data_IF_583739194670
#
_entry.id   IF_583739194670
#
_cell.length_a   1.000
_cell.length_b   1.000
_cell.length_c   1.000
_cell.angle_alpha   90.00
_cell.angle_beta   90.00
_cell.angle_gamma   90.00
#
_symmetry.space_group_name_H-M   'P 1'
#
loop_
_entity.id
_entity.type
_entity.pdbx_description
1 polymer ?
#
# COMPACT_ATOMS: atom_id res chain seq x y z
N UNK A 1 -9.67 -0.84 8.65
CA UNK A 1 -8.91 -0.06 7.53
C UNK A 1 -9.34 1.31 7.59
N UNK A 2 -10.58 1.48 7.41
CA UNK A 2 -10.94 3.22 7.01
C UNK A 2 -9.89 4.04 8.06
N UNK A 3 -10.70 3.85 9.36
CA UNK A 3 -10.04 4.74 10.69
C UNK A 3 -8.75 4.91 10.53
N UNK A 4 -7.81 3.67 10.80
CA UNK A 4 -6.74 4.03 10.31
C UNK A 4 -5.95 4.87 9.09
N UNK A 5 -6.44 4.78 7.42
CA UNK A 5 -6.02 5.33 6.65
C UNK A 5 -5.78 7.05 7.33
N UNK A 6 -7.57 7.13 7.94
CA UNK A 6 -8.17 8.53 7.89
C UNK A 6 -6.82 9.03 9.15
N UNK A 7 -6.33 8.53 9.89
CA UNK A 7 -5.49 9.05 11.28
C UNK A 7 -3.98 8.97 10.55
N UNK A 8 -3.72 8.15 9.42
CA UNK A 8 -2.52 8.50 8.66
C UNK A 8 -2.90 9.55 7.88
N UNK A 9 -3.97 10.08 7.24
CA UNK A 9 -4.12 11.47 6.15
C UNK A 9 -3.76 12.65 7.52
N UNK A 10 -4.32 12.20 8.09
CA UNK A 10 -4.56 13.83 9.43
C UNK A 10 -3.29 13.72 10.47
N UNK A 11 -2.55 12.81 10.64
CA UNK A 11 -1.24 13.05 11.09
C UNK A 11 -0.59 13.77 9.91
N UNK A 12 -0.47 13.79 9.33
CA UNK A 12 0.44 15.09 8.34
C UNK A 12 1.63 14.43 7.49
N UNK A 13 2.41 13.50 8.28
CA UNK A 13 3.76 12.79 8.00
C UNK A 13 3.69 11.96 7.05
N UNK A 14 3.75 12.87 5.77
CA UNK A 14 4.02 11.95 4.28
C UNK A 14 5.19 11.93 3.79
N UNK A 15 6.12 11.04 3.24
CA UNK A 15 7.39 11.75 2.74
C UNK A 15 7.09 12.39 1.48
N UNK A 16 6.08 12.17 0.58
CA UNK A 16 5.83 12.69 -0.48
C UNK A 16 4.26 13.06 -0.72
N UNK A 17 4.16 13.82 -1.81
CA UNK A 17 2.32 13.88 -2.07
C UNK A 17 1.92 12.79 -2.99
N UNK A 18 2.82 11.62 -3.85
CA UNK A 18 1.89 10.47 -4.06
C UNK A 18 1.80 9.23 -3.25
N UNK A 19 2.46 9.91 -1.85
CA UNK A 19 1.85 9.30 -0.82
C UNK A 19 0.66 9.14 -0.22
N UNK A 20 0.24 10.89 0.20
CA UNK A 20 -1.05 10.77 1.01
C UNK A 20 -2.03 10.68 -0.06
N UNK A 21 -1.69 11.04 -1.77
CA UNK A 21 -2.44 10.43 -2.76
C UNK A 21 -3.18 9.14 -2.96
N UNK A 22 -2.34 8.22 -2.57
CA UNK A 22 -3.13 6.70 -2.69
C UNK A 22 -3.74 6.96 -1.30
N UNK A 23 -3.33 7.54 -0.15
CA UNK A 23 -4.01 6.95 1.42
C UNK A 23 -5.83 7.93 0.75
N UNK A 24 -5.28 9.11 -0.05
CA UNK A 24 -6.60 9.67 0.28
C UNK A 24 -7.48 9.13 -0.85
N UNK A 25 -6.98 8.94 -1.67
CA UNK A 25 -7.57 7.74 -3.37
C UNK A 25 -8.31 6.61 -2.21
N UNK A 26 -7.51 5.82 -1.48
CA UNK A 26 -8.13 4.63 -0.38
C UNK A 26 -8.94 5.13 0.30
N UNK A 27 -9.47 6.19 1.27
CA UNK A 27 -10.17 6.49 1.98
C UNK A 27 -11.73 6.71 0.71
N UNK A 28 -11.35 7.18 0.03
CA UNK A 28 -12.07 7.62 -1.19
C UNK A 28 -13.27 6.15 -1.77
N UNK A 29 -12.49 5.38 -1.79
CA UNK A 29 -13.16 3.71 -2.39
C UNK A 29 -13.70 3.69 -0.87
N UNK A 30 -13.04 3.26 -0.08
CA UNK A 30 -13.70 2.76 1.40
C UNK A 30 -15.46 3.56 1.81
N UNK A 31 -15.12 4.59 1.31
CA UNK A 31 -16.75 5.52 1.65
C UNK A 31 -17.74 5.66 0.69
N UNK A 32 -17.12 4.49 -0.91
CA UNK A 32 -17.93 4.91 -1.87
C UNK A 32 -18.37 6.05 -2.50
N UNK A 33 -17.08 6.82 -2.70
CA UNK A 33 -17.15 8.13 -3.21
C UNK A 33 -15.81 8.79 -3.49
N UNK A 34 -16.30 9.98 -4.36
CA UNK A 34 -15.28 10.47 -5.10
C UNK A 34 -14.65 11.58 -4.54
N UNK A 35 -13.30 12.00 -4.03
CA UNK A 35 -12.65 13.02 -3.70
C UNK A 35 -13.25 14.02 -4.17
N UNK A 36 -13.12 15.02 -3.77
CA UNK A 36 -13.63 16.70 -4.09
C UNK A 36 -12.49 17.69 -5.42
N UNK A 37 -11.10 16.77 -5.69
CA UNK A 37 -10.35 16.92 -6.26
C UNK A 37 -9.49 16.00 -6.81
N UNK A 38 -8.82 16.16 -7.72
CA UNK A 38 -8.23 14.76 -8.16
C UNK A 38 -6.63 15.82 -8.83
N UNK A 39 -5.43 15.30 -8.51
CA UNK A 39 -4.53 15.65 -8.85
C UNK A 39 -4.24 14.49 -10.42
N UNK A 40 -4.14 15.40 -11.77
CA UNK A 40 -3.24 15.13 -12.83
C UNK A 40 -2.87 14.04 -12.18
N UNK A 41 -2.66 12.75 -13.33
CA UNK A 41 -1.52 11.51 -13.30
C UNK A 41 -0.42 12.33 -13.49
N UNK A 42 0.95 12.02 -12.73
CA UNK A 42 2.05 12.24 -12.86
C UNK A 42 2.70 11.24 -13.73
N UNK A 43 3.69 11.47 -14.37
CA UNK A 43 4.33 10.58 -15.55
C UNK A 43 4.14 9.28 -15.13
N UNK A 44 3.87 8.56 -15.88
CA UNK A 44 3.86 7.17 -15.99
C UNK A 44 5.30 6.31 -16.46
N UNK A 45 6.38 6.08 -15.06
CA UNK A 45 7.57 5.46 -15.28
C UNK A 45 7.48 3.62 -14.71
N UNK A 46 7.91 2.48 -15.85
CA UNK A 46 8.29 2.01 -15.34
C UNK A 46 8.92 1.44 -13.90
N UNK A 47 9.72 2.33 -13.24
CA UNK A 47 10.24 2.08 -12.15
C UNK A 47 9.53 2.14 -10.93
N UNK A 48 8.46 2.74 -10.99
CA UNK A 48 7.60 3.35 -10.05
C UNK A 48 6.33 2.74 -9.83
N UNK A 49 6.25 1.67 -9.04
CA UNK A 49 4.71 0.95 -8.70
C UNK A 49 3.63 1.95 -8.16
N UNK A 50 4.41 2.77 -7.38
CA UNK A 50 3.11 3.76 -7.11
C UNK A 50 2.56 4.47 -8.03
N UNK A 51 2.73 4.80 -8.86
CA UNK A 51 1.82 5.65 -9.89
C UNK A 51 1.23 4.39 -9.95
N UNK A 52 1.08 3.14 -10.78
CA UNK A 52 0.38 2.49 -11.27
C UNK A 52 -0.95 2.19 -10.62
N UNK A 53 -0.33 2.09 -9.02
CA UNK A 53 -1.53 2.33 -8.00
C UNK A 53 -2.52 3.17 -8.09
N UNK A 54 -1.83 4.78 -7.98
CA UNK A 54 -2.62 5.69 -8.08
C UNK A 54 -3.40 5.68 -9.52
N UNK A 55 -2.84 5.48 -10.62
CA UNK A 55 -4.08 5.19 -11.44
C UNK A 55 -4.82 4.21 -11.32
N UNK A 56 -4.40 2.78 -11.20
CA UNK A 56 -5.38 1.92 -11.13
C UNK A 56 -6.76 2.17 -9.80
N UNK A 57 -6.12 3.01 -8.85
CA UNK A 57 -7.38 3.73 -7.80
C UNK A 57 -8.20 4.64 -8.75
N UNK A 58 -7.72 5.84 -9.52
CA UNK A 58 -8.59 6.43 -10.01
C UNK A 58 -9.77 5.75 -11.05
N UNK A 59 -9.06 4.58 -11.72
CA UNK A 59 -9.65 4.07 -12.93
C UNK A 59 -11.34 2.88 -11.91
N UNK A 60 -10.50 2.88 -10.66
CA UNK A 60 -12.03 2.13 -10.36
C UNK A 60 -12.38 2.92 -9.71
N UNK A 61 -12.30 4.29 -9.63
CA UNK A 61 -12.94 5.29 -8.57
C UNK A 61 -14.08 6.30 -9.68
N UNK A 62 -13.84 5.50 -11.27
CA UNK A 62 -14.43 6.51 -11.84
C UNK A 62 -14.35 5.72 -12.97
N UNK A 63 -14.51 4.05 -12.74
CA UNK A 63 -15.22 2.62 -13.61
C UNK A 63 -16.47 2.91 -14.41
N UNK A 64 -17.60 4.03 -13.73
CA UNK A 64 -18.96 4.08 -14.31
C UNK A 64 -19.07 4.61 -15.44
N UNK A 65 -17.89 5.82 -15.15
CA UNK A 65 -17.43 6.55 -16.59
C UNK A 65 -16.37 6.02 -17.33
N UNK A 66 -16.04 5.01 -17.73
CA UNK A 66 -14.97 4.39 -18.79
C UNK A 66 -15.95 2.81 -19.03
N UNK A 67 -15.39 2.75 -20.62
CA UNK A 67 -15.81 1.57 -21.19
C UNK A 67 -14.60 0.87 -20.68
N UNK A 68 -15.30 -0.62 -20.17
CA UNK A 68 -14.49 -1.17 -19.05
C UNK A 68 -15.38 -3.01 -19.61
N UNK A 69 -14.68 -4.02 -19.71
CA UNK A 69 -15.05 -5.14 -19.50
C UNK A 69 -14.93 -5.37 -18.29
N UNK A 70 -16.06 -6.63 -18.14
CA UNK A 70 -16.30 -7.42 -17.19
C UNK A 70 -14.89 -7.70 -16.60
N UNK A 71 -14.10 -8.79 -17.07
CA UNK A 71 -12.88 -9.04 -16.65
C UNK A 71 -12.09 -7.37 -16.39
N UNK A 72 -11.88 -6.57 -17.62
CA UNK A 72 -11.13 -5.32 -16.77
C UNK A 72 -11.43 -5.20 -15.19
N UNK A 73 -12.76 -4.46 -15.30
CA UNK A 73 -13.39 -4.19 -13.95
C UNK A 73 -12.75 -5.03 -12.55
N UNK A 74 -13.06 -6.34 -13.00
CA UNK A 74 -12.68 -7.43 -11.88
C UNK A 74 -11.18 -7.71 -11.68
N UNK A 75 -10.41 -7.16 -12.46
CA UNK A 75 -8.73 -6.68 -12.45
C UNK A 75 -8.28 -5.95 -12.05
N UNK A 76 -9.26 -4.21 -12.27
CA UNK A 76 -8.69 -3.27 -10.79
C UNK A 76 -9.21 -3.32 -9.86
N UNK A 77 -10.56 -4.38 -9.26
CA UNK A 77 -11.40 -4.05 -8.19
C UNK A 77 -10.36 -4.85 -7.59
N UNK A 78 -9.97 -5.90 -7.71
CA UNK A 78 -8.48 -6.79 -7.17
C UNK A 78 -7.08 -5.76 -6.81
N UNK A 79 -7.05 -4.77 -7.71
CA UNK A 79 -5.75 -4.45 -7.62
C UNK A 79 -6.23 -2.88 -6.52
N UNK A 80 -7.23 -2.17 -6.63
CA UNK A 80 -7.60 -1.08 -5.90
C UNK A 80 -7.92 -1.71 -4.27
N UNK A 81 -8.42 -3.21 -4.19
CA UNK A 81 -8.74 -3.53 -2.70
C UNK A 81 -7.57 -3.83 -2.13
N UNK A 82 -6.20 -4.90 -2.96
CA UNK A 82 -5.12 -4.75 -2.40
C UNK A 82 -4.35 -3.57 -2.20
N UNK A 83 -4.17 -3.06 -3.15
CA UNK A 83 -3.56 -0.98 -2.35
C UNK A 83 -4.20 -0.60 -1.51
N UNK A 84 -5.93 -0.75 -1.58
CA UNK A 84 -6.25 0.22 -0.03
C UNK A 84 -6.05 -0.53 1.21
N UNK A 85 -6.33 -2.20 1.00
CA UNK A 85 -6.55 -2.99 2.40
C UNK A 85 -4.49 -3.37 2.85
N UNK A 86 -4.19 -3.00 1.86
CA UNK A 86 -2.53 -3.56 2.41
C UNK A 86 -1.78 -2.64 2.09
N UNK A 87 -1.51 -2.22 0.23
CA UNK A 87 -0.31 -1.60 0.37
C UNK A 87 0.18 -0.29 0.80
N UNK A 88 -1.17 0.77 0.78
CA UNK A 88 -1.09 1.90 1.36
C UNK A 88 -0.67 2.30 2.73
N UNK A 89 -0.94 1.18 3.40
CA UNK A 89 0.04 1.38 5.05
C UNK A 89 1.07 1.35 4.96
N UNK A 90 1.72 -0.11 4.83
CA UNK A 90 3.50 -0.44 4.24
C UNK A 90 4.02 0.60 4.04
N UNK A 91 3.44 1.20 2.21
CA UNK A 91 4.13 1.87 1.65
C UNK A 91 4.19 3.71 2.36
N UNK A 92 3.36 3.92 2.72
CA UNK A 92 3.48 5.14 3.72
C UNK A 92 4.74 5.05 4.89
N UNK A 93 4.74 4.04 5.21
CA UNK A 93 5.52 3.42 6.58
C UNK A 93 7.33 3.61 5.86
N UNK A 94 6.99 2.95 4.73
CA UNK A 94 8.16 2.38 3.97
C UNK A 94 9.46 3.45 3.93
N UNK A 95 9.52 4.55 4.19
CA UNK A 95 10.59 5.86 4.76
C UNK A 95 11.26 5.62 6.17
N UNK A 96 10.67 4.81 6.75
CA UNK A 96 10.65 4.59 8.58
C UNK A 96 11.81 3.41 8.23
N UNK A 97 13.26 3.11 8.47
CA UNK A 97 13.83 2.16 8.50
C UNK A 97 13.80 1.09 9.74
N UNK A 98 13.22 1.09 10.66
CA UNK A 98 13.33 0.70 11.73
C UNK A 98 12.30 0.06 11.80
N UNK A 99 11.44 0.44 10.88
CA UNK A 99 9.95 -0.09 11.12
C UNK A 99 9.84 -1.30 9.70
N UNK A 100 11.22 -1.05 8.94
CA UNK A 100 10.94 -2.12 7.34
C UNK A 100 10.95 -3.54 8.08
N UNK A 101 11.79 -4.16 8.70
CA UNK A 101 11.41 -5.80 8.80
C UNK A 101 10.84 -6.11 9.27
N UNK A 102 9.54 -5.46 10.02
CA UNK A 102 8.39 -5.46 11.11
C UNK A 102 7.02 -5.95 9.94
N UNK A 103 7.61 -4.44 9.23
CA UNK A 103 6.32 -4.34 8.17
C UNK A 103 6.73 -5.54 6.93
N UNK A 104 7.85 -5.66 6.24
CA UNK A 104 8.07 -7.11 5.60
C UNK A 104 7.29 -7.92 5.88
N UNK A 105 7.71 -8.19 6.80
CA UNK A 105 6.75 -9.50 7.68
C UNK A 105 5.27 -9.30 7.56
N UNK A 106 5.00 -8.73 8.24
CA UNK A 106 3.25 -8.06 8.45
C UNK A 106 2.63 -7.80 7.09
N UNK A 107 3.68 -7.18 6.33
CA UNK A 107 2.84 -7.28 4.60
C UNK A 107 2.61 -8.46 3.98
N UNK A 108 3.55 -9.89 4.59
CA UNK A 108 3.45 -10.59 3.75
C UNK A 108 2.45 -11.59 4.56
N UNK A 109 2.20 -11.62 5.74
CA UNK A 109 0.85 -12.17 6.41
C UNK A 109 -0.29 -11.69 6.25
N UNK A 110 -0.58 -10.12 6.07
CA UNK A 110 -1.48 -9.37 5.79
C UNK A 110 -2.23 -9.73 4.23
N UNK A 111 -0.93 -9.30 3.30
CA UNK A 111 -1.96 -9.98 2.00
C UNK A 111 -1.87 -11.30 1.85
N UNK A 112 -1.79 -12.88 2.48
CA UNK A 112 -2.36 -13.90 2.46
C UNK A 112 -3.43 -13.38 3.66
N UNK A 113 -3.45 -13.29 4.01
CA UNK A 113 -4.98 -13.29 5.09
C UNK A 113 -6.11 -11.85 4.41
N UNK A 114 -5.79 -11.27 3.65
CA UNK A 114 -6.46 -10.09 3.09
C UNK A 114 -7.11 -10.40 1.38
N UNK A 115 -6.06 -10.92 0.46
CA UNK A 115 -6.21 -11.08 -0.45
C UNK A 115 -6.74 -12.43 -1.10
N UNK A 116 -6.99 -12.42 -2.52
CA UNK A 116 -7.37 -13.51 -2.74
C UNK A 116 -6.27 -14.58 -3.12
N UNK A 117 -5.80 -15.62 -3.34
CA UNK A 117 -4.70 -16.47 -3.78
C UNK A 117 -3.65 -15.99 -4.28
N UNK A 118 -4.41 -15.70 -6.28
CA UNK A 118 -3.60 -15.23 -7.06
C UNK A 118 -3.22 -14.10 -6.83
N UNK A 119 -3.92 -12.99 -5.99
CA UNK A 119 -2.71 -11.67 -5.71
C UNK A 119 -1.64 -11.99 -4.51
N UNK A 120 -2.11 -12.60 -3.67
CA UNK A 120 -1.56 -13.34 -2.48
C UNK A 120 -0.23 -13.74 -3.24
N UNK A 121 -0.11 -14.75 -3.72
CA UNK A 121 1.12 -15.48 -4.60
C UNK A 121 1.69 -14.24 -4.70
N UNK A 122 1.33 -13.56 -5.93
CA UNK A 122 2.07 -12.72 -6.87
C UNK A 122 2.75 -11.29 -6.02
N UNK A 123 2.03 -11.13 -5.12
CA UNK A 123 2.95 -10.07 -4.11
C UNK A 123 3.36 -11.01 -3.29
N UNK A 124 3.76 -11.92 -2.71
CA UNK A 124 4.60 -12.51 -1.85
C UNK A 124 5.98 -13.11 -2.54
N UNK A 125 5.57 -13.44 -3.33
CA UNK A 125 6.92 -13.54 -4.84
C UNK A 125 7.37 -12.44 -4.97
N UNK A 126 6.88 -11.13 -4.99
CA UNK A 126 7.23 -9.56 -5.56
C UNK A 126 7.79 -9.46 -4.26
N UNK A 127 7.86 -9.68 -2.85
CA UNK A 127 8.12 -9.05 -1.91
C UNK A 127 9.31 -10.26 -1.36
N UNK A 128 9.13 -11.00 -1.52
CA UNK A 128 10.59 -12.01 -1.08
C UNK A 128 11.86 -11.00 -1.85
N UNK A 129 11.64 -10.77 -3.02
CA UNK A 129 12.95 -9.95 -3.63
C UNK A 129 13.19 -8.44 -3.00
N UNK A 130 12.56 -8.37 -1.72
CA UNK A 130 12.46 -6.83 -1.27
C UNK A 130 12.65 -6.82 0.45
N UNK A 131 13.30 -7.99 1.01
CA UNK A 131 13.30 -8.44 2.30
C UNK A 131 14.67 -7.77 2.86
N UNK A 132 15.19 -6.90 1.96
CA UNK A 132 16.64 -6.93 2.47
C UNK A 132 17.16 -5.83 3.99
N UNK A 133 16.00 -5.53 4.69
CA UNK A 133 16.34 -5.27 6.31
C UNK A 133 15.95 -6.79 7.09
N UNK A 134 15.59 -7.85 6.53
CA UNK A 134 15.83 -9.46 7.24
C UNK A 134 17.39 -9.81 7.09
N UNK A 135 18.27 -8.94 6.41
CA UNK A 135 19.19 -9.22 6.35
C UNK A 135 20.12 -9.02 7.95
N UNK A 136 21.67 -10.19 8.19
CA UNK A 136 22.14 -9.60 9.46
C UNK A 136 22.51 -8.75 10.01
N UNK A 137 22.68 -7.57 8.66
CA UNK A 137 23.65 -6.11 9.39
C UNK A 137 22.33 -5.37 9.43
N UNK A 138 21.39 -5.23 8.41
CA UNK A 138 20.09 -4.28 8.30
C UNK A 138 18.63 -4.83 9.37
N UNK A 139 18.83 -5.49 10.21
CA UNK A 139 17.43 -6.35 11.05
C UNK A 139 17.84 -5.69 12.35
N UNK A 140 19.07 -5.01 12.82
CA UNK A 140 19.25 -4.21 14.07
C UNK A 140 18.61 -2.97 13.74
N UNK A 141 18.14 -2.37 12.59
CA UNK A 141 17.53 -1.09 12.53
C UNK A 141 16.19 -1.24 13.24
N UNK A 142 15.73 -2.58 13.59
CA UNK A 142 14.55 -2.63 14.37
C UNK A 142 14.81 -2.80 15.92
N UNK A 143 15.78 -2.81 15.97
CA UNK A 143 16.00 -2.28 17.84
C UNK A 143 15.06 -1.02 18.25
N UNK A 144 14.85 0.09 17.17
CA UNK A 144 14.59 1.21 16.92
C UNK A 144 12.96 0.93 17.11
N UNK A 145 12.20 0.17 16.71
CA UNK A 145 11.12 -0.02 16.38
C UNK A 145 10.39 -0.50 17.98
N UNK A 146 9.64 0.49 18.24
CA UNK A 146 9.06 0.70 19.92
C UNK A 146 7.78 -0.62 19.64
N UNK A 147 7.48 -1.14 18.33
CA UNK A 147 6.08 -1.67 17.85
C UNK A 147 6.68 -3.35 18.33
N UNK A 148 8.14 -3.70 18.38
CA UNK A 148 8.95 -5.02 19.26
C UNK A 148 9.06 -4.86 20.28
N UNK A 149 8.54 -5.87 21.10
CA UNK A 149 8.76 -5.95 22.31
C UNK A 149 10.28 -6.15 22.68
N UNK A 150 10.36 -5.62 24.08
CA UNK A 150 11.90 -5.86 24.51
C UNK A 150 12.79 -7.42 24.62
N UNK A 151 11.89 -8.73 24.49
CA UNK A 151 11.80 -9.85 24.21
C UNK A 151 12.53 -9.97 23.12
N UNK A 152 11.67 -9.56 21.94
CA UNK A 152 12.20 -10.06 20.58
C UNK A 152 13.47 -9.32 20.10
N UNK A 153 13.64 -8.16 21.07
CA UNK A 153 15.21 -7.43 20.49
C UNK A 153 16.03 -7.73 21.40
N UNK A 154 16.05 -9.02 22.37
CA UNK A 154 17.59 -9.11 22.82
C UNK A 154 17.57 -10.74 22.59
#
# INVERSE_FOLDING_TARGET
MLGHLKRLLDCGNHPREDYKEIILLSVAYLRGGVPTSFRAPGAYHMARWIAKAIYAMKIMLFHDQLEMSRRELAGIRRVAFFVTMVYAKYWNEAMIPSYAAKNDLDFITDVKRICDDGVASVAERAMRRHLWYLSENLIGLAIFDDRISPEQKA
#
